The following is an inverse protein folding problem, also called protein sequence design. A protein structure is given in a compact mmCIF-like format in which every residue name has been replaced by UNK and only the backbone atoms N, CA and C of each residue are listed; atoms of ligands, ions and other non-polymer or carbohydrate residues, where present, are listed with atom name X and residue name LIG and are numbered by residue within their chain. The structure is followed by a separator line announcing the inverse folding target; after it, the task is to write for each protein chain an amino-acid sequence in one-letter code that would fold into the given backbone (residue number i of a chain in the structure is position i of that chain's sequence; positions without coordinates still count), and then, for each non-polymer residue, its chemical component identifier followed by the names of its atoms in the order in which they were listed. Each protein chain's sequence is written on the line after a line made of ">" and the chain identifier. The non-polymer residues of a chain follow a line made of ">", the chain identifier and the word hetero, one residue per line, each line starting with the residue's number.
data_IF_895121748942
#
_entry.id   IF_895121748942
#
_cell.length_a   1.000
_cell.length_b   1.000
_cell.length_c   1.000
_cell.angle_alpha   90.00
_cell.angle_beta   90.00
_cell.angle_gamma   90.00
#
_symmetry.space_group_name_H-M   'P 1'
#
loop_
_entity.id
_entity.type
_entity.pdbx_description
1 polymer ?
#
# COMPACT_ATOMS: atom_id res chain seq x y z
N UNK A 1 44.35 -1.35 10.92
CA UNK A 1 43.91 -0.91 11.96
C UNK A 1 43.42 0.53 11.64
N UNK A 2 41.94 0.69 11.61
CA UNK A 2 41.56 1.84 11.80
C UNK A 2 40.65 1.86 12.96
N UNK A 3 41.17 2.90 13.86
CA UNK A 3 40.26 3.16 15.48
C UNK A 3 39.02 3.11 15.06
N UNK A 4 38.24 1.99 15.48
CA UNK A 4 36.14 2.08 15.42
C UNK A 4 36.16 3.52 16.29
N UNK A 5 35.03 4.20 15.21
CA UNK A 5 34.64 5.46 15.63
C UNK A 5 33.67 5.01 16.82
N UNK A 6 33.88 5.57 18.02
CA UNK A 6 32.87 4.90 18.86
C UNK A 6 31.79 6.28 18.59
N UNK A 7 30.63 5.33 18.05
CA UNK A 7 29.26 5.90 18.84
C UNK A 7 28.85 5.89 20.05
N UNK A 8 29.23 6.54 20.54
CA UNK A 8 28.16 6.25 22.04
C UNK A 8 26.73 6.52 21.97
N UNK A 9 26.36 5.40 21.83
CA UNK A 9 24.46 5.62 22.30
C UNK A 9 24.50 5.64 23.73
N UNK A 10 24.13 7.14 23.58
CA UNK A 10 23.19 8.34 24.30
C UNK A 10 22.06 7.24 24.69
N UNK A 11 21.97 6.33 25.60
CA UNK A 11 20.25 6.11 26.07
C UNK A 11 19.28 7.38 25.86
N UNK A 12 18.46 7.58 24.57
CA UNK A 12 17.76 8.35 24.04
C UNK A 12 16.23 8.03 25.79
N UNK A 13 16.05 9.28 26.14
CA UNK A 13 14.82 8.60 27.10
C UNK A 13 13.29 8.81 26.08
N UNK A 14 12.49 7.03 26.37
CA UNK A 14 11.45 7.07 26.10
C UNK A 14 11.02 7.99 26.30
N UNK A 15 10.03 8.63 25.34
CA UNK A 15 9.32 10.22 25.86
C UNK A 15 9.58 11.19 24.93
N UNK A 16 10.65 11.37 23.74
CA UNK A 16 10.67 12.14 22.71
C UNK A 16 11.40 13.57 23.14
N UNK A 17 11.69 13.60 24.63
CA UNK A 17 12.03 14.64 24.80
C UNK A 17 13.73 15.79 24.43
N UNK A 18 14.37 14.17 23.72
CA UNK A 18 15.82 14.98 23.70
C UNK A 18 15.95 15.59 22.33
N UNK A 19 16.05 17.24 22.58
CA UNK A 19 16.22 18.04 21.60
C UNK A 19 18.01 17.74 21.33
N UNK A 20 18.06 17.50 19.47
CA UNK A 20 19.54 17.54 18.87
C UNK A 20 20.28 18.78 19.46
N UNK A 21 21.28 18.71 19.91
CA UNK A 21 22.26 19.75 20.38
C UNK A 21 22.57 20.68 19.94
N UNK A 22 22.37 22.03 19.30
CA UNK A 22 22.16 23.17 18.72
C UNK A 22 20.53 23.63 18.21
N UNK A 23 19.85 22.42 18.62
CA UNK A 23 18.46 22.85 17.96
C UNK A 23 17.37 22.92 19.31
N UNK A 24 17.97 23.79 20.19
CA UNK A 24 17.55 23.70 21.83
C UNK A 24 16.46 25.44 21.17
N UNK A 25 17.04 26.03 20.36
CA UNK A 25 16.27 27.45 20.01
C UNK A 25 15.55 27.25 18.58
N UNK A 26 15.20 25.56 18.15
CA UNK A 26 13.94 25.17 17.46
C UNK A 26 12.98 24.61 18.48
N UNK A 27 13.49 24.38 19.16
CA UNK A 27 12.06 23.56 20.37
C UNK A 27 10.90 23.77 20.98
N UNK A 28 10.61 25.44 20.09
CA UNK A 28 9.12 25.91 20.36
C UNK A 28 8.23 24.97 19.67
N UNK A 29 8.11 23.43 19.37
CA UNK A 29 6.95 22.39 19.48
C UNK A 29 6.43 21.82 20.36
N UNK A 30 7.03 22.15 21.76
CA UNK A 30 6.46 21.64 23.43
C UNK A 30 6.02 22.67 23.65
N UNK A 31 5.81 24.15 22.89
CA UNK A 31 4.99 24.84 23.89
C UNK A 31 3.69 25.09 22.55
N UNK A 32 3.54 24.71 21.22
CA UNK A 32 2.43 24.40 20.82
C UNK A 32 1.01 23.78 21.71
N UNK A 33 0.33 24.18 21.63
CA UNK A 33 -1.43 24.04 22.37
C UNK A 33 -1.31 22.66 21.46
N UNK A 34 -1.69 21.68 22.70
CA UNK A 34 -2.40 20.72 22.50
C UNK A 34 -3.76 20.99 21.76
N UNK A 35 -3.97 20.21 20.54
CA UNK A 35 -5.51 20.62 20.08
C UNK A 35 -6.11 19.62 20.73
N UNK A 36 -6.99 19.77 21.42
CA UNK A 36 -7.91 19.37 22.44
C UNK A 36 -8.95 18.39 21.95
N UNK A 37 -9.43 19.28 20.62
CA UNK A 37 -10.54 18.84 20.10
C UNK A 37 -10.08 18.79 18.69
N UNK A 38 -10.68 17.40 18.07
CA UNK A 38 -10.64 17.30 16.57
C UNK A 38 -11.37 17.82 16.01
N UNK A 39 -11.06 18.56 14.64
CA UNK A 39 -11.28 19.35 13.59
C UNK A 39 -12.46 18.29 13.37
N UNK A 40 -13.57 19.48 13.63
CA UNK A 40 -14.51 19.57 13.01
C UNK A 40 -14.90 19.31 11.41
N UNK A 41 -15.55 18.13 10.79
CA UNK A 41 -15.11 17.75 9.38
C UNK A 41 -16.23 18.58 8.89
N UNK A 42 -15.48 19.71 8.14
CA UNK A 42 -16.49 20.82 7.37
C UNK A 42 -17.12 19.82 6.64
N UNK A 43 -18.70 19.83 6.04
CA UNK A 43 -19.45 18.78 5.07
C UNK A 43 -19.34 20.10 3.75
N UNK A 44 -18.62 19.42 3.13
CA UNK A 44 -18.64 20.18 1.69
C UNK A 44 -19.56 19.54 0.66
N UNK A 45 -20.92 19.11 1.36
CA UNK A 45 -22.00 18.50 0.77
C UNK A 45 -21.56 17.30 0.71
N UNK A 46 -22.87 16.42 -0.02
CA UNK A 46 -22.84 14.76 -0.64
C UNK A 46 -21.66 14.50 -2.06
N UNK A 47 -21.63 15.31 -2.86
CA UNK A 47 -20.75 15.53 -3.86
C UNK A 47 -19.20 15.03 -3.74
N UNK A 48 -18.92 15.97 -2.19
CA UNK A 48 -17.50 15.94 -2.10
C UNK A 48 -17.50 14.12 -1.22
N UNK A 49 -18.52 14.12 -0.14
CA UNK A 49 -18.52 12.73 0.33
C UNK A 49 -18.26 11.44 -0.32
N UNK A 50 -19.07 11.45 -1.20
CA UNK A 50 -19.22 10.48 -2.59
C UNK A 50 -17.70 10.32 -3.30
N UNK A 51 -17.21 11.22 -3.70
CA UNK A 51 -15.74 11.35 -4.20
C UNK A 51 -14.67 11.31 -3.05
N UNK A 52 -14.44 11.59 -2.25
CA UNK A 52 -13.40 11.22 -0.81
C UNK A 52 -13.50 9.87 -0.78
N UNK A 53 -14.87 9.09 -0.57
CA UNK A 53 -15.15 8.07 -0.40
C UNK A 53 -14.85 7.09 -1.44
N UNK A 54 -15.31 7.33 -3.19
CA UNK A 54 -14.42 6.56 -3.97
C UNK A 54 -13.14 6.77 -4.25
N UNK A 55 -12.27 7.97 -3.54
CA UNK A 55 -10.93 7.94 -3.54
C UNK A 55 -10.23 7.11 -2.95
N UNK A 56 -10.83 6.92 -1.29
CA UNK A 56 -10.62 5.84 -0.36
C UNK A 56 -10.67 4.63 -0.34
N UNK A 57 -11.51 4.38 -1.69
CA UNK A 57 -12.10 2.85 -2.11
C UNK A 57 -10.93 2.30 -2.97
N UNK A 58 -10.62 3.60 -4.12
CA UNK A 58 -9.47 3.22 -5.19
C UNK A 58 -8.34 3.11 -4.10
N UNK A 59 -8.01 3.99 -3.04
CA UNK A 59 -6.77 3.42 -2.68
C UNK A 59 -6.48 2.23 -1.69
N UNK A 60 -8.07 1.86 -0.64
CA UNK A 60 -7.73 0.69 -0.63
C UNK A 60 -7.55 -0.99 -1.91
N UNK A 61 -8.13 -0.88 -2.82
CA UNK A 61 -7.86 -1.73 -4.19
C UNK A 61 -6.07 -1.39 -4.41
N UNK A 62 -5.62 -0.22 -4.31
CA UNK A 62 -4.40 -0.20 -5.03
C UNK A 62 -3.52 -0.48 -3.51
N UNK A 63 -3.88 -0.49 -2.80
CA UNK A 63 -3.03 -1.02 -1.28
C UNK A 63 -3.43 -2.53 -1.24
N UNK A 64 -4.63 -3.38 -2.06
CA UNK A 64 -4.30 -4.45 -1.58
C UNK A 64 -4.13 -5.21 -3.12
N UNK A 65 -3.97 -4.61 -4.64
CA UNK A 65 -3.10 -4.99 -5.12
C UNK A 65 -1.68 -5.07 -4.98
N UNK A 66 -1.29 -3.88 -4.50
CA UNK A 66 -0.11 -4.19 -3.91
C UNK A 66 0.46 -5.16 -3.20
N UNK A 67 -0.49 -5.54 -2.12
CA UNK A 67 -0.04 -6.33 -1.10
C UNK A 67 0.39 -8.31 -1.90
N UNK A 68 -0.31 -8.15 -2.71
CA UNK A 68 -0.37 -9.78 -3.53
C UNK A 68 0.98 -10.00 -4.39
N UNK A 69 2.43 -9.22 -4.43
CA UNK A 69 3.21 -9.29 -4.96
C UNK A 69 4.43 -9.78 -4.22
N UNK A 70 4.45 -9.59 -2.85
CA UNK A 70 5.39 -10.24 -2.15
C UNK A 70 4.93 -11.46 -1.68
N UNK A 71 3.71 -11.66 -1.40
CA UNK A 71 3.83 -13.84 -1.12
C UNK A 71 4.01 -14.34 -2.48
N UNK A 72 3.12 -13.78 -3.79
CA UNK A 72 3.60 -14.60 -5.56
C UNK A 72 5.05 -14.37 -5.49
N UNK A 73 5.84 -13.67 -5.24
CA UNK A 73 7.62 -13.37 -5.35
C UNK A 73 8.50 -14.35 -4.30
N UNK A 74 8.13 -14.62 -3.11
CA UNK A 74 8.31 -15.30 -2.48
C UNK A 74 8.20 -16.58 -2.93
N UNK A 75 6.97 -17.04 -3.04
CA UNK A 75 6.11 -18.18 -3.52
C UNK A 75 7.41 -18.73 -4.80
N UNK A 76 7.73 -18.29 -5.96
CA UNK A 76 8.45 -18.35 -6.77
C UNK A 76 9.77 -18.54 -6.37
N UNK A 77 10.27 -17.64 -5.64
CA UNK A 77 11.94 -17.70 -4.78
C UNK A 77 11.78 -19.17 -4.22
N UNK A 78 11.29 -19.22 -3.96
CA UNK A 78 10.91 -20.85 -2.81
C UNK A 78 11.09 -21.77 -3.95
N UNK A 79 10.28 -21.71 -4.71
CA UNK A 79 9.64 -23.03 -5.67
C UNK A 79 11.17 -22.90 -6.68
N UNK A 80 12.03 -21.86 -7.30
CA UNK A 80 13.18 -22.09 -7.70
C UNK A 80 14.29 -22.67 -6.78
N UNK A 81 14.05 -22.77 -5.52
CA UNK A 81 15.17 -23.01 -4.34
C UNK A 81 15.36 -24.93 -4.53
N UNK A 82 13.65 -25.08 -4.22
CA UNK A 82 13.07 -26.20 -4.23
C UNK A 82 13.37 -27.40 -5.44
N UNK A 83 13.77 -26.86 -6.66
CA UNK A 83 13.92 -27.04 -7.97
C UNK A 83 15.33 -27.73 -8.18
N UNK A 84 15.96 -26.43 -7.60
CA UNK A 84 17.43 -26.63 -7.60
C UNK A 84 17.46 -27.99 -6.83
N UNK A 85 18.73 -28.80 -7.23
CA UNK A 85 19.04 -29.58 -6.42
C UNK A 85 19.93 -29.23 -5.84
N UNK A 86 19.73 -28.53 -4.88
CA UNK A 86 21.10 -27.64 -3.58
C UNK A 86 20.45 -28.71 -2.25
N UNK A 87 21.59 -29.72 -2.65
CA UNK A 87 21.40 -30.49 -1.21
C UNK A 87 21.41 -29.92 0.43
N UNK A 88 21.79 -28.54 0.53
CA UNK A 88 22.05 -27.78 1.54
C UNK A 88 20.45 -27.07 1.90
N UNK A 89 19.44 -27.46 1.42
CA UNK A 89 18.46 -26.66 1.62
C UNK A 89 17.14 -28.07 2.41
N UNK A 90 16.64 -27.48 3.10
CA UNK A 90 15.05 -28.11 4.47
C UNK A 90 14.28 -28.38 3.41
N UNK A 91 14.24 -29.30 2.68
CA UNK A 91 13.21 -29.38 1.30
C UNK A 91 11.40 -29.23 2.72
N UNK A 92 11.61 -29.58 3.22
CA UNK A 92 10.44 -29.81 4.23
C UNK A 92 10.41 -28.26 4.85
N UNK A 93 11.33 -27.49 5.36
CA UNK A 93 11.36 -26.44 5.62
C UNK A 93 10.87 -24.84 4.51
N UNK A 94 11.27 -25.55 3.51
CA UNK A 94 10.57 -24.86 1.78
C UNK A 94 9.41 -24.83 1.57
N UNK A 95 8.93 -26.11 1.64
CA UNK A 95 7.56 -26.98 1.53
C UNK A 95 6.48 -25.80 2.48
N UNK A 96 7.06 -26.13 3.84
CA UNK A 96 6.25 -25.39 4.57
C UNK A 96 6.06 -23.50 4.48
N UNK A 97 7.31 -23.09 3.94
CA UNK A 97 7.10 -21.77 3.82
C UNK A 97 6.22 -21.29 2.66
N UNK A 98 6.14 -21.96 1.41
CA UNK A 98 5.66 -21.92 0.31
C UNK A 98 4.00 -21.84 0.74
N UNK A 99 3.86 -23.19 1.88
CA UNK A 99 2.13 -23.13 2.14
C UNK A 99 1.75 -22.00 3.09
N UNK A 100 2.72 -21.47 3.94
CA UNK A 100 2.44 -19.68 4.44
C UNK A 100 2.06 -18.66 3.51
N UNK A 101 2.77 -19.11 2.81
CA UNK A 101 3.07 -18.00 1.96
C UNK A 101 1.86 -17.96 0.50
N UNK A 102 1.08 -19.08 0.11
CA UNK A 102 0.32 -19.35 -0.07
C UNK A 102 -1.45 -18.79 0.38
N UNK A 103 -1.22 -19.29 1.95
CA UNK A 103 -2.38 -18.90 2.57
C UNK A 103 -2.78 -17.06 2.74
N UNK A 104 -1.33 -16.61 2.44
CA UNK A 104 -1.22 -14.67 2.43
C UNK A 104 -2.07 -14.72 1.31
N UNK A 105 -1.37 -15.50 0.24
CA UNK A 105 -1.92 -14.94 -1.06
C UNK A 105 -3.50 -14.53 -1.38
N UNK A 106 -3.55 -16.12 -0.95
CA UNK A 106 -4.90 -16.37 -0.80
C UNK A 106 -5.91 -15.84 0.50
N UNK A 107 -5.40 -15.17 0.99
CA UNK A 107 -6.19 -14.40 1.79
C UNK A 107 -6.30 -12.72 1.40
N UNK A 108 -5.30 -12.41 0.29
CA UNK A 108 -5.08 -11.37 -0.11
C UNK A 108 -6.21 -11.43 -1.20
N UNK A 109 -6.27 -12.43 -1.67
CA UNK A 109 -7.06 -12.75 -3.07
C UNK A 109 -8.31 -12.63 -2.82
N UNK A 110 -9.28 -13.30 -1.23
CA UNK A 110 -10.85 -13.17 -1.00
C UNK A 110 -10.87 -11.56 -0.91
N UNK A 111 -9.39 -10.85 -0.35
CA UNK A 111 -10.02 -9.54 -0.34
C UNK A 111 -10.13 -8.19 -1.70
N UNK A 112 -9.16 -9.10 -2.53
CA UNK A 112 -9.22 -8.34 -3.56
C UNK A 112 -11.12 -8.55 -4.38
N UNK A 113 -11.37 -10.00 -4.69
CA UNK A 113 -12.51 -10.48 -4.25
C UNK A 113 -13.84 -9.53 -4.06
N UNK A 114 -13.66 -9.43 -3.01
CA UNK A 114 -14.68 -8.77 -2.54
C UNK A 114 -14.59 -7.14 -2.79
N UNK A 115 -13.40 -6.63 -3.06
CA UNK A 115 -13.52 -5.05 -3.84
C UNK A 115 -14.10 -5.01 -5.03
N UNK A 116 -14.14 -5.99 -5.84
CA UNK A 116 -14.91 -6.23 -7.18
C UNK A 116 -16.24 -5.53 -7.81
N UNK A 117 -17.05 -5.85 -6.22
CA UNK A 117 -18.41 -5.22 -6.88
C UNK A 117 -18.17 -3.96 -6.53
N UNK A 118 -17.10 -2.76 -6.22
CA UNK A 118 -17.20 -1.30 -6.34
C UNK A 118 -17.08 -0.97 -7.52
N UNK A 119 -16.72 -2.05 -8.88
CA UNK A 119 -16.84 -1.49 -10.18
C UNK A 119 -18.06 -1.95 -10.95
N UNK A 120 -18.83 -2.64 -10.25
CA UNK A 120 -20.34 -2.76 -10.74
C UNK A 120 -21.01 -1.57 -10.51
N UNK A 121 -20.74 -0.42 -9.17
CA UNK A 121 -21.24 0.61 -9.09
C UNK A 121 -20.70 2.06 -9.96
N UNK A 122 -19.55 1.63 -9.99
CA UNK A 122 -19.04 2.91 -10.95
C UNK A 122 -18.02 2.50 -12.20
N UNK A 123 -19.18 2.30 -13.40
CA UNK A 123 -18.77 1.72 -14.65
C UNK A 123 -17.82 2.09 -15.02
N UNK A 124 -17.35 3.54 -15.07
CA UNK A 124 -16.55 4.05 -15.53
C UNK A 124 -15.22 3.75 -15.13
N UNK A 125 -14.90 3.23 -13.98
CA UNK A 125 -13.55 2.59 -13.21
C UNK A 125 -13.84 0.67 -13.57
N UNK A 126 -14.67 0.51 -14.53
CA UNK A 126 -14.90 -1.35 -15.20
C UNK A 126 -13.53 -1.81 -15.49
N UNK A 127 -12.27 -1.00 -15.62
CA UNK A 127 -10.95 -1.33 -16.26
C UNK A 127 -10.18 -2.12 -15.56
N UNK A 128 -10.38 -1.31 -13.98
CA UNK A 128 -10.03 -2.29 -12.82
C UNK A 128 -10.74 -3.77 -12.05
N UNK A 129 -11.47 -4.38 -12.62
CA UNK A 129 -12.12 -5.32 -12.49
C UNK A 129 -11.44 -6.16 -13.29
N UNK A 130 -11.28 -6.03 -14.52
CA UNK A 130 -10.40 -7.10 -15.74
C UNK A 130 -9.19 -6.92 -15.55
N UNK A 131 -8.41 -5.68 -14.43
CA UNK A 131 -7.32 -5.69 -14.00
C UNK A 131 -6.98 -6.82 -12.88
N UNK A 132 -8.26 -6.23 -12.09
CA UNK A 132 -8.07 -7.27 -10.80
C UNK A 132 -8.05 -9.13 -11.14
N UNK A 133 -8.96 -9.49 -11.90
CA UNK A 133 -9.27 -10.76 -12.43
C UNK A 133 -8.26 -11.60 -13.06
N UNK A 134 -7.51 -10.54 -13.82
CA UNK A 134 -5.84 -11.24 -14.26
C UNK A 134 -5.35 -11.63 -13.19
N UNK A 135 -5.00 -10.12 -12.11
CA UNK A 135 -4.20 -10.10 -11.29
C UNK A 135 -4.12 -11.55 -10.23
N UNK A 136 -5.34 -11.99 -9.83
CA UNK A 136 -6.24 -12.92 -9.74
C UNK A 136 -5.64 -14.47 -10.06
N UNK A 137 -6.16 -14.43 -11.50
CA UNK A 137 -5.81 -15.32 -12.63
C UNK A 137 -4.08 -15.67 -12.43
N UNK A 138 -3.32 -14.79 -12.43
CA UNK A 138 -1.85 -15.01 -12.91
C UNK A 138 -1.35 -15.21 -11.81
N UNK A 139 -1.68 -14.74 -10.47
CA UNK A 139 -1.33 -15.18 -8.85
C UNK A 139 -1.10 -16.96 -8.22
N UNK A 140 -2.43 -17.55 -9.03
CA UNK A 140 -2.46 -19.09 -8.81
C UNK A 140 -1.21 -19.52 -9.78
N UNK A 141 -1.08 -19.37 -10.81
CA UNK A 141 0.12 -19.89 -12.04
C UNK A 141 1.54 -20.18 -11.05
N UNK A 142 2.15 -21.43 -11.25
CA UNK A 142 3.85 -21.57 -11.22
C UNK A 142 4.48 -20.35 -12.01
N UNK A 143 5.52 -19.90 -11.91
CA UNK A 143 6.07 -19.07 -12.75
C UNK A 143 7.12 -19.66 -12.89
N UNK A 144 7.91 -20.23 -14.01
CA UNK A 144 8.75 -21.05 -14.90
C UNK A 144 9.83 -20.30 -14.74
N UNK A 145 9.90 -18.84 -15.12
CA UNK A 145 11.00 -18.04 -15.44
C UNK A 145 10.94 -16.59 -14.63
N UNK A 146 12.13 -16.10 -14.55
CA UNK A 146 11.98 -14.67 -13.87
C UNK A 146 10.83 -13.60 -14.73
N UNK A 147 11.19 -14.14 -15.87
CA UNK A 147 10.24 -13.30 -17.28
C UNK A 147 8.69 -12.64 -16.74
N UNK A 148 8.57 -14.63 -16.86
CA UNK A 148 6.75 -14.44 -16.19
C UNK A 148 6.41 -14.02 -14.85
N UNK A 149 7.54 -13.93 -13.63
CA UNK A 149 7.39 -13.43 -12.55
C UNK A 149 7.43 -12.00 -12.49
N UNK A 150 7.96 -11.05 -13.25
CA UNK A 150 8.16 -9.84 -13.70
C UNK A 150 7.11 -9.54 -14.55
N UNK A 151 6.66 -10.39 -15.10
CA UNK A 151 5.25 -9.59 -16.09
C UNK A 151 3.79 -9.66 -14.93
N UNK A 152 4.07 -10.16 -14.13
CA UNK A 152 2.86 -10.47 -13.10
C UNK A 152 3.53 -9.17 -12.04
N UNK A 153 4.30 -8.95 -11.41
CA UNK A 153 4.69 -7.62 -11.21
C UNK A 153 4.72 -6.22 -11.87
N UNK A 154 4.69 -6.55 -13.07
CA UNK A 154 4.30 -4.99 -13.93
C UNK A 154 2.74 -4.92 -14.20
N UNK A 155 2.23 -6.07 -14.34
CA UNK A 155 0.51 -6.29 -14.38
C UNK A 155 -0.06 -5.68 -13.11
N UNK A 156 0.67 -5.70 -11.38
CA UNK A 156 0.17 -5.17 -10.67
C UNK A 156 0.98 -3.59 -10.66
N UNK A 157 2.37 -3.15 -11.16
CA UNK A 157 1.78 -2.18 -11.04
C UNK A 157 1.66 -1.29 -12.16
N UNK A 158 0.87 -1.42 -13.28
CA UNK A 158 0.22 -0.77 -14.19
C UNK A 158 -1.15 0.08 -13.50
N UNK A 159 -1.59 -1.42 -13.07
CA UNK A 159 -2.78 -1.17 -12.04
C UNK A 159 -2.88 -0.17 -11.24
N UNK A 160 -1.73 -0.38 -10.52
CA UNK A 160 -1.67 0.37 -9.16
C UNK A 160 -0.87 1.99 -9.35
N UNK A 161 -0.57 1.88 -11.00
CA UNK A 161 0.47 3.73 -11.60
C UNK A 161 -1.61 4.25 -11.87
N UNK A 162 -2.25 3.00 -12.47
CA UNK A 162 -3.26 4.02 -13.33
C UNK A 162 -4.87 4.85 -11.97
N UNK A 163 -4.82 3.73 -11.15
CA UNK A 163 -5.25 4.31 -10.07
C UNK A 163 -4.38 5.29 -9.35
N UNK A 164 -3.51 5.49 -9.44
CA UNK A 164 -3.04 6.47 -8.58
C UNK A 164 -3.62 7.43 -9.04
N UNK A 165 -3.47 7.78 -10.40
CA UNK A 165 -3.52 8.95 -11.67
C UNK A 165 -4.92 9.15 -11.39
N UNK A 166 -6.09 8.14 -11.14
CA UNK A 166 -7.43 8.51 -10.82
C UNK A 166 -7.86 8.91 -9.43
N UNK A 167 -7.18 8.63 -8.38
CA UNK A 167 -7.31 8.99 -7.22
C UNK A 167 -6.45 10.95 -6.99
N UNK A 168 -5.37 10.97 -7.84
CA UNK A 168 -4.94 12.15 -8.16
C UNK A 168 -6.50 13.06 -8.80
N UNK A 169 -6.92 13.06 -10.03
CA UNK A 169 -7.84 13.18 -10.22
C UNK A 169 -9.36 13.58 -9.39
N UNK A 170 -9.06 12.75 -8.49
CA UNK A 170 -10.49 12.83 -7.97
C UNK A 170 -10.56 13.82 -6.30
N UNK A 171 -8.83 14.01 -5.99
CA UNK A 171 -8.34 14.79 -5.20
C UNK A 171 -8.56 16.42 -5.54
N UNK A 172 -8.42 16.65 -6.95
CA UNK A 172 -8.50 17.27 -7.89
C UNK A 172 -9.71 17.91 -7.71
N UNK A 173 -10.51 17.21 -8.02
CA UNK A 173 -12.33 17.48 -8.35
C UNK A 173 -12.63 17.95 -6.59
N UNK A 174 -12.08 17.44 -5.56
CA UNK A 174 -12.41 17.74 -4.02
C UNK A 174 -12.21 19.03 -4.22
N UNK A 175 -10.72 19.45 -4.26
CA UNK A 175 -10.49 20.69 -4.36
C UNK A 175 -11.24 21.79 -4.73
N UNK A 176 -11.50 21.67 -5.93
CA UNK A 176 -12.76 21.80 -7.01
C UNK A 176 -14.61 22.51 -6.03
N UNK A 177 -14.50 21.12 -5.47
CA UNK A 177 -16.00 21.46 -4.58
C UNK A 177 -16.02 22.89 -3.75
N UNK A 178 -14.78 22.53 -2.90
CA UNK A 178 -13.91 23.29 -1.47
C UNK A 178 -14.21 24.82 -2.10
N UNK A 179 -13.47 24.86 -3.51
CA UNK A 179 -13.25 26.23 -4.01
C UNK A 179 -14.85 26.70 -3.85
N UNK A 180 -15.55 25.98 -4.81
CA UNK A 180 -16.82 26.51 -5.20
C UNK A 180 -17.56 26.79 -4.34
N UNK A 181 -17.82 25.75 -2.83
CA UNK A 181 -18.34 26.54 -1.64
C UNK A 181 -18.18 27.86 -1.07
N UNK A 182 -16.71 27.53 -1.64
CA UNK A 182 -15.98 28.84 -0.86
C UNK A 182 -16.17 30.42 -1.60
N UNK A 183 -16.45 30.50 -2.49
CA UNK A 183 -16.72 31.27 -3.28
C UNK A 183 -18.57 32.05 -3.71
N UNK A 184 -19.27 30.77 -3.45
CA UNK A 184 -20.92 30.74 -3.07
C UNK A 184 -20.78 31.41 -1.38
N UNK A 185 -21.23 32.93 -1.78
CA UNK A 185 -22.01 33.01 -0.14
C UNK A 185 -23.20 32.58 0.08
N UNK A 186 -23.25 32.25 1.37
CA UNK A 186 -24.34 32.06 1.99
C UNK A 186 -25.22 32.87 2.43
#
# INVERSE_FOLDING_TARGET
>A
MDPHSEHEQKVVPLGGKEIPTGMESHADWMNHPIQTEAPVKEDYGEEYNETEKLREELGNVKKVVTSICQPVQTIYTLQYILDSDDQTSDKKAIEKQILDQQTKRDQIIVDLKKLIPLFEKHVEYISYKEGIEEVIKQSYKKFNSKEENFEFGSLCKKITSTIFKDQKNLLDKMKAIKKAKATTPQ
#
